data_IF_012564647741
#
_entry.id   IF_012564647741
#
_cell.length_a   1.000
_cell.length_b   1.000
_cell.length_c   1.000
_cell.angle_alpha   90.00
_cell.angle_beta   90.00
_cell.angle_gamma   90.00
#
_symmetry.space_group_name_H-M   'P 1'
#
loop_
_entity.id
_entity.type
_entity.pdbx_description
1 polymer ?
#
# COMPACT_ATOMS: atom_id res chain seq x y z
N UNK A 1 38.49 -44.64 47.60
CA UNK A 1 38.49 -44.31 48.97
C UNK A 1 38.62 -42.61 48.37
N UNK A 2 37.33 -41.74 48.50
CA UNK A 2 36.26 -42.22 49.61
C UNK A 2 35.01 -41.66 48.71
N UNK A 3 34.33 -42.00 48.96
CA UNK A 3 32.27 -41.65 48.65
C UNK A 3 32.01 -40.44 49.10
N UNK A 4 31.23 -39.46 48.44
CA UNK A 4 30.59 -38.36 49.23
C UNK A 4 29.15 -38.31 49.68
N UNK A 5 28.88 -38.68 50.70
CA UNK A 5 27.44 -38.95 51.30
C UNK A 5 26.72 -37.56 51.60
N UNK A 6 25.97 -37.65 50.59
CA UNK A 6 24.94 -35.81 50.65
C UNK A 6 23.81 -35.84 51.65
N UNK A 7 23.92 -35.57 52.86
CA UNK A 7 23.35 -35.77 53.56
C UNK A 7 21.78 -34.69 52.99
N UNK A 8 20.54 -35.54 52.82
CA UNK A 8 19.32 -34.86 53.02
C UNK A 8 18.51 -35.16 54.15
N UNK A 9 18.24 -33.76 54.92
CA UNK A 9 17.88 -33.88 56.57
C UNK A 9 16.37 -33.65 56.02
N UNK A 10 15.14 -34.74 56.56
CA UNK A 10 13.83 -34.44 56.71
C UNK A 10 13.61 -33.92 57.71
N UNK A 11 12.87 -32.53 57.06
CA UNK A 11 12.72 -31.20 58.12
C UNK A 11 11.05 -31.60 57.73
N UNK A 12 10.25 -32.59 58.87
CA UNK A 12 8.49 -32.69 59.47
C UNK A 12 8.51 -31.02 60.05
N UNK A 13 7.27 -30.84 59.51
CA UNK A 13 6.70 -29.99 60.15
C UNK A 13 6.70 -28.49 59.02
N UNK A 14 6.44 -28.32 57.63
CA UNK A 14 6.44 -27.10 57.00
C UNK A 14 5.35 -27.46 55.63
N UNK A 15 4.35 -28.52 55.69
CA UNK A 15 3.58 -28.94 54.48
C UNK A 15 2.68 -27.61 53.90
N UNK A 16 2.36 -26.99 54.88
CA UNK A 16 1.33 -25.68 54.64
C UNK A 16 2.11 -25.28 53.46
N UNK A 17 3.25 -24.47 53.93
CA UNK A 17 3.97 -23.24 53.44
C UNK A 17 4.05 -23.43 51.83
N UNK A 18 5.20 -24.20 51.91
CA UNK A 18 5.88 -24.77 50.06
C UNK A 18 4.83 -24.98 49.21
N UNK A 19 3.12 -25.17 49.74
CA UNK A 19 2.14 -24.88 48.58
C UNK A 19 1.66 -23.83 48.04
N UNK A 20 1.69 -23.06 49.46
CA UNK A 20 1.05 -21.39 48.99
C UNK A 20 2.42 -20.89 47.92
N UNK A 21 3.95 -20.93 48.52
CA UNK A 21 4.72 -20.09 47.79
C UNK A 21 4.75 -20.92 46.30
N UNK A 22 4.48 -22.03 46.09
CA UNK A 22 4.66 -22.35 44.85
C UNK A 22 3.85 -21.96 44.07
N UNK A 23 2.64 -21.64 44.83
CA UNK A 23 1.54 -21.07 44.10
C UNK A 23 1.26 -20.28 43.29
N UNK A 24 2.01 -18.79 44.24
CA UNK A 24 2.51 -17.64 43.98
C UNK A 24 3.62 -17.21 43.02
N UNK A 25 4.13 -18.06 43.16
CA UNK A 25 5.45 -18.59 41.97
C UNK A 25 4.77 -19.08 40.64
N UNK A 26 3.53 -19.90 40.50
CA UNK A 26 2.69 -20.26 39.54
C UNK A 26 2.22 -19.15 38.48
N UNK A 27 1.51 -18.32 39.89
CA UNK A 27 0.55 -17.46 39.24
C UNK A 27 1.45 -16.27 38.85
N UNK A 28 2.74 -15.67 39.63
CA UNK A 28 3.48 -14.52 38.83
C UNK A 28 4.57 -15.41 37.17
N UNK A 29 4.11 -16.24 37.47
CA UNK A 29 5.38 -17.06 35.92
C UNK A 29 3.99 -17.18 35.14
N UNK A 30 2.67 -17.31 34.97
CA UNK A 30 1.80 -17.16 34.09
C UNK A 30 1.35 -15.51 33.65
N UNK A 31 1.37 -14.47 34.74
CA UNK A 31 1.29 -13.76 34.22
C UNK A 31 2.70 -13.00 33.72
N UNK A 32 3.64 -13.43 33.75
CA UNK A 32 4.89 -12.91 32.95
C UNK A 32 4.47 -13.77 31.58
N UNK A 33 3.88 -14.63 31.63
CA UNK A 33 4.09 -15.44 30.37
C UNK A 33 3.25 -14.63 29.21
N UNK A 34 2.08 -14.03 30.07
CA UNK A 34 0.85 -13.42 29.36
C UNK A 34 0.80 -12.18 29.10
N UNK A 35 1.99 -11.50 29.88
CA UNK A 35 2.87 -9.67 28.84
C UNK A 35 3.87 -10.32 27.93
N UNK A 36 4.18 -11.43 27.78
CA UNK A 36 4.70 -11.58 26.39
C UNK A 36 3.99 -12.19 25.62
N UNK A 37 3.62 -12.75 25.78
CA UNK A 37 2.36 -13.56 24.56
C UNK A 37 1.51 -11.95 24.28
N UNK A 38 1.33 -11.22 24.86
CA UNK A 38 0.02 -9.53 24.53
C UNK A 38 1.57 -9.22 23.50
N UNK A 39 2.79 -8.60 23.82
CA UNK A 39 3.57 -8.28 22.86
C UNK A 39 3.78 -8.76 21.86
N UNK A 40 3.78 -10.04 21.70
CA UNK A 40 4.21 -11.21 20.59
C UNK A 40 2.87 -11.35 19.43
N UNK A 41 1.49 -11.21 20.10
CA UNK A 41 0.02 -11.17 19.56
C UNK A 41 -0.03 -9.78 18.91
N UNK A 42 0.57 -8.97 19.58
CA UNK A 42 0.59 -7.26 18.36
C UNK A 42 1.65 -7.40 17.41
N UNK A 43 2.78 -7.62 17.57
CA UNK A 43 3.76 -7.96 16.68
C UNK A 43 3.40 -8.71 15.32
N UNK A 44 2.92 -9.58 15.99
CA UNK A 44 1.84 -10.37 15.04
C UNK A 44 1.09 -9.56 13.72
N UNK A 45 0.16 -9.25 14.40
CA UNK A 45 -1.11 -8.61 13.79
C UNK A 45 0.06 -7.35 12.98
N UNK A 46 1.09 -6.80 13.75
CA UNK A 46 1.65 -5.73 12.79
C UNK A 46 2.27 -5.99 11.71
N UNK A 47 2.38 -7.29 11.91
CA UNK A 47 3.38 -8.08 10.64
C UNK A 47 2.43 -8.43 9.65
N UNK A 48 0.96 -8.68 9.82
CA UNK A 48 0.01 -8.99 8.92
C UNK A 48 -0.23 -7.82 8.39
N UNK A 49 -1.24 -6.78 9.15
CA UNK A 49 -0.98 -5.56 8.29
C UNK A 49 -0.07 -4.98 7.06
N UNK A 50 1.48 -5.23 7.65
CA UNK A 50 2.55 -4.59 7.02
C UNK A 50 2.45 -5.79 5.98
N UNK A 51 2.24 -6.74 5.38
CA UNK A 51 2.01 -7.62 4.31
C UNK A 51 0.83 -7.38 3.62
N UNK A 52 -0.46 -7.35 4.21
CA UNK A 52 -1.57 -6.75 3.11
C UNK A 52 -1.35 -5.38 2.74
N UNK A 53 -0.44 -4.94 2.85
CA UNK A 53 -0.27 -3.28 2.86
C UNK A 53 0.87 -3.72 1.43
N UNK A 54 1.61 -4.38 1.42
CA UNK A 54 2.55 -4.30 0.59
C UNK A 54 2.45 -4.98 -0.67
N UNK A 55 1.12 -6.07 -0.31
CA UNK A 55 0.34 -6.98 -0.78
C UNK A 55 -0.35 -5.63 -2.13
N UNK A 56 -1.12 -4.83 -1.31
CA UNK A 56 -1.64 -3.82 -1.71
C UNK A 56 -1.25 -2.86 -2.47
N UNK A 57 -0.26 -2.51 -2.02
CA UNK A 57 0.61 -1.35 -2.87
C UNK A 57 1.39 -1.95 -4.13
N UNK A 58 1.93 -2.96 -4.40
CA UNK A 58 2.25 -3.98 -5.59
C UNK A 58 1.07 -4.32 -6.20
N UNK A 59 -0.15 -4.52 -6.05
CA UNK A 59 -1.11 -4.51 -6.89
C UNK A 59 -1.80 -3.07 -7.11
N UNK A 60 -1.70 -2.42 -6.98
CA UNK A 60 -2.07 -0.73 -6.74
C UNK A 60 -0.96 -0.49 -8.02
N UNK A 61 0.48 -0.82 -8.31
CA UNK A 61 1.45 -0.56 -8.78
C UNK A 61 1.01 -1.23 -10.48
N UNK A 62 0.52 -2.55 -10.12
CA UNK A 62 0.52 -3.53 -11.25
C UNK A 62 -1.03 -2.91 -12.21
N UNK A 63 -1.58 -2.12 -11.21
CA UNK A 63 -2.83 -2.19 -12.17
C UNK A 63 -2.48 -0.19 -12.56
N UNK A 64 -1.64 0.45 -12.00
CA UNK A 64 -1.12 1.67 -12.45
C UNK A 64 -0.41 1.05 -13.91
N UNK A 65 0.47 0.55 -13.86
CA UNK A 65 1.34 -0.37 -15.75
C UNK A 65 0.06 -0.76 -16.29
N UNK A 66 -0.82 -1.82 -15.65
CA UNK A 66 -1.51 -1.96 -16.53
C UNK A 66 -2.80 -1.02 -17.33
N UNK A 67 -3.29 -0.01 -16.67
CA UNK A 67 -4.01 1.35 -17.16
C UNK A 67 -2.96 1.77 -18.30
N UNK A 68 -2.16 1.59 -18.22
CA UNK A 68 -0.83 2.37 -19.21
C UNK A 68 -0.88 1.56 -20.18
N UNK A 69 -0.53 0.19 -20.03
CA UNK A 69 -0.56 -0.50 -21.30
C UNK A 69 -1.74 -0.81 -22.48
N UNK A 70 -2.91 -0.60 -21.64
CA UNK A 70 -4.35 -0.76 -22.21
C UNK A 70 -4.27 0.73 -22.92
N UNK A 71 -3.96 1.63 -22.45
CA UNK A 71 -4.07 3.21 -22.94
C UNK A 71 -3.24 3.61 -24.46
N UNK A 72 -1.78 3.00 -23.90
CA UNK A 72 -0.96 3.16 -24.99
C UNK A 72 -1.10 1.77 -26.33
N UNK A 73 -1.57 1.03 -25.96
CA UNK A 73 -1.85 -0.31 -26.62
C UNK A 73 -2.84 -0.04 -27.68
N UNK A 74 -4.57 0.86 -26.55
CA UNK A 74 -5.74 0.85 -27.70
C UNK A 74 -5.17 0.95 -28.83
N UNK A 75 -6.22 0.83 -29.84
CA UNK A 75 -6.18 1.29 -31.14
C UNK A 75 -7.00 2.22 -31.39
N UNK A 76 -6.20 2.78 -32.13
CA UNK A 76 -5.97 4.46 -32.53
C UNK A 76 -7.59 4.82 -32.59
N UNK A 77 -8.06 5.18 -31.26
CA UNK A 77 -8.94 6.01 -31.15
C UNK A 77 -9.04 6.56 -29.46
N UNK A 78 -8.77 5.62 -28.75
CA UNK A 78 -9.19 5.29 -27.16
C UNK A 78 -8.31 5.73 -26.23
N UNK A 79 -6.98 5.87 -27.11
CA UNK A 79 -5.93 6.21 -26.04
C UNK A 79 -6.14 7.89 -25.48
N UNK A 80 -6.54 7.94 -24.12
CA UNK A 80 -7.08 9.60 -23.24
C UNK A 80 -5.60 10.15 -23.04
N UNK A 81 -4.72 9.50 -22.86
CA UNK A 81 -3.12 10.38 -22.97
C UNK A 81 -2.75 11.30 -24.28
N UNK A 82 -3.46 11.11 -25.14
CA UNK A 82 -3.07 11.42 -27.02
C UNK A 82 -4.32 12.37 -26.89
N UNK A 83 -5.11 12.94 -25.67
CA UNK A 83 -6.16 13.69 -26.19
C UNK A 83 -5.86 15.02 -26.00
N UNK A 84 -6.48 15.71 -26.45
CA UNK A 84 -6.18 17.42 -25.88
C UNK A 84 -6.67 18.02 -24.67
N UNK A 85 -6.32 18.65 -23.35
CA UNK A 85 -6.38 19.00 -22.32
C UNK A 85 -7.93 19.20 -22.42
N UNK A 86 -8.61 20.06 -23.14
CA UNK A 86 -10.17 20.49 -23.08
C UNK A 86 -10.80 19.17 -22.97
N UNK A 87 -10.43 18.29 -23.05
CA UNK A 87 -11.22 17.08 -23.18
C UNK A 87 -11.83 16.71 -21.14
N UNK A 88 -10.75 16.99 -21.15
CA UNK A 88 -10.46 16.85 -19.44
C UNK A 88 -11.31 17.57 -18.44
N UNK A 89 -11.96 19.30 -19.36
CA UNK A 89 -12.26 19.85 -18.75
C UNK A 89 -14.01 20.06 -18.33
N UNK A 90 -14.59 19.29 -20.01
CA UNK A 90 -15.70 19.53 -20.56
C UNK A 90 -17.11 19.05 -19.60
N UNK A 91 -16.85 18.11 -18.66
CA UNK A 91 -17.53 17.24 -17.71
C UNK A 91 -17.74 17.59 -16.30
N UNK A 92 -17.62 18.76 -15.84
CA UNK A 92 -17.76 19.49 -14.14
C UNK A 92 -16.99 18.37 -13.03
N UNK A 93 -16.28 16.83 -14.01
CA UNK A 93 -15.56 16.13 -12.97
C UNK A 93 -14.08 16.61 -13.67
N UNK A 94 -13.58 16.84 -12.93
CA UNK A 94 -11.97 17.19 -13.25
C UNK A 94 -11.24 15.70 -13.39
N UNK A 95 -11.50 14.84 -15.05
CA UNK A 95 -10.86 13.57 -15.56
C UNK A 95 -11.34 12.39 -15.82
N UNK A 96 -11.03 11.60 -16.51
CA UNK A 96 -11.25 10.53 -16.98
C UNK A 96 -10.94 9.17 -16.36
N UNK A 97 -12.61 8.98 -16.38
CA UNK A 97 -12.17 7.24 -15.49
C UNK A 97 -11.63 6.18 -15.91
N UNK A 98 -10.29 5.65 -15.73
CA UNK A 98 -9.75 4.55 -16.60
C UNK A 98 -9.88 3.07 -15.98
N UNK A 99 -10.83 2.83 -14.49
CA UNK A 99 -11.41 1.93 -14.13
C UNK A 99 -11.42 0.26 -14.85
N UNK A 100 -11.92 1.03 -15.81
CA UNK A 100 -12.02 -0.30 -17.45
C UNK A 100 -10.74 -1.04 -17.69
N UNK A 101 -10.12 -0.39 -17.58
CA UNK A 101 -8.43 -0.66 -18.58
C UNK A 101 -7.97 -1.59 -17.24
N UNK A 102 -8.30 -1.82 -16.26
CA UNK A 102 -8.11 -2.71 -15.19
C UNK A 102 -8.39 -3.85 -15.30
N UNK A 103 -7.79 -5.15 -14.80
CA UNK A 103 -8.42 -6.15 -14.90
C UNK A 103 -9.03 -7.09 -13.30
N UNK A 104 -8.64 -6.51 -12.61
CA UNK A 104 -9.09 -6.84 -10.98
C UNK A 104 -9.70 -5.24 -10.66
N UNK A 105 -11.21 -5.01 -11.40
CA UNK A 105 -11.69 -3.58 -10.90
C UNK A 105 -12.70 -3.97 -9.38
N UNK A 106 -12.32 -4.70 -8.91
CA UNK A 106 -13.24 -5.24 -7.80
C UNK A 106 -12.25 -4.78 -6.55
N UNK A 107 -11.31 -4.87 -7.19
CA UNK A 107 -9.90 -4.62 -6.05
C UNK A 107 -9.39 -3.04 -5.93
N UNK A 108 -10.16 -1.98 -6.68
CA UNK A 108 -9.50 -0.99 -7.21
C UNK A 108 -10.95 -0.22 -6.86
N UNK A 109 -10.92 0.90 -6.13
CA UNK A 109 -12.11 1.81 -5.81
C UNK A 109 -12.13 2.64 -6.81
N UNK A 110 -10.97 3.47 -7.03
CA UNK A 110 -11.03 4.15 -8.05
C UNK A 110 -10.02 4.31 -9.15
N UNK A 111 -9.77 4.63 -10.15
CA UNK A 111 -8.23 5.13 -11.21
C UNK A 111 -9.24 5.88 -12.21
N UNK A 112 -8.51 7.08 -12.31
CA UNK A 112 -9.02 7.97 -12.75
C UNK A 112 -7.28 9.04 -13.38
N UNK A 113 -8.10 9.47 -14.69
CA UNK A 113 -6.46 10.29 -15.02
C UNK A 113 -7.16 11.62 -15.20
N UNK A 114 -6.83 12.62 -14.85
CA UNK A 114 -7.18 14.05 -14.64
C UNK A 114 -5.75 15.09 -14.84
N UNK A 115 -5.97 16.30 -14.90
CA UNK A 115 -5.34 17.34 -15.23
C UNK A 115 -4.27 17.55 -14.10
N UNK A 116 -2.57 17.59 -13.88
CA UNK A 116 -1.90 17.82 -12.93
C UNK A 116 -2.14 19.70 -12.86
N UNK A 117 -2.75 20.45 -11.70
CA UNK A 117 -2.38 21.93 -11.12
C UNK A 117 -3.06 22.36 -12.35
N UNK A 118 -3.87 22.56 -13.03
CA UNK A 118 -4.35 22.85 -14.09
C UNK A 118 -5.57 23.60 -14.31
N UNK A 119 -6.38 24.02 -13.46
CA UNK A 119 -7.38 24.87 -13.21
C UNK A 119 -7.72 25.41 -14.54
N UNK A 120 -7.22 26.10 -15.22
CA UNK A 120 -7.55 26.74 -16.93
C UNK A 120 -6.98 25.89 -18.06
N UNK A 121 -6.91 24.86 -17.71
CA UNK A 121 -6.64 23.29 -18.70
C UNK A 121 -5.76 23.69 -20.12
N UNK A 122 -4.57 25.03 -19.72
CA UNK A 122 -3.44 25.55 -20.17
C UNK A 122 -2.71 24.23 -20.74
N UNK A 123 -2.48 23.69 -21.89
CA UNK A 123 -0.98 22.98 -22.26
C UNK A 123 0.02 23.60 -21.88
N UNK A 124 0.40 22.79 -20.63
CA UNK A 124 2.31 23.37 -20.67
C UNK A 124 3.17 22.83 -21.68
N UNK A 125 4.26 23.28 -21.55
CA UNK A 125 5.47 23.03 -22.60
C UNK A 125 6.13 21.56 -21.67
N UNK A 126 6.30 20.88 -23.12
CA UNK A 126 7.38 19.71 -22.10
C UNK A 126 8.22 20.02 -21.67
N UNK A 127 8.33 19.37 -20.28
CA UNK A 127 9.83 19.17 -19.39
C UNK A 127 11.07 18.64 -20.41
N UNK A 128 12.18 19.43 -20.27
CA UNK A 128 13.37 19.53 -20.89
C UNK A 128 14.13 18.18 -20.91
N UNK A 129 13.67 17.77 -22.78
CA UNK A 129 14.08 16.52 -22.79
C UNK A 129 15.88 16.26 -23.43
N UNK A 130 16.54 15.43 -23.37
CA UNK A 130 17.97 14.97 -23.62
C UNK A 130 17.77 14.48 -25.30
N UNK A 131 16.28 13.97 -25.72
CA UNK A 131 16.33 13.95 -27.05
C UNK A 131 15.14 14.80 -27.46
N UNK A 132 15.74 16.54 -27.53
CA UNK A 132 15.32 17.30 -27.80
C UNK A 132 14.57 16.82 -29.43
N UNK A 133 13.22 16.75 -29.45
CA UNK A 133 12.60 17.30 -30.74
C UNK A 133 12.35 18.81 -31.25
N UNK A 134 12.15 19.07 -32.54
CA UNK A 134 12.24 20.79 -32.83
C UNK A 134 11.51 21.50 -32.31
N UNK A 135 11.82 22.79 -31.47
CA UNK A 135 11.00 23.35 -30.81
C UNK A 135 10.15 23.91 -31.91
N UNK A 136 8.29 24.28 -31.69
CA UNK A 136 7.41 24.75 -32.40
C UNK A 136 7.00 23.79 -33.13
N UNK A 137 6.62 22.05 -32.93
CA UNK A 137 6.00 20.94 -33.70
C UNK A 137 5.66 20.51 -32.72
N UNK A 138 5.68 20.42 -31.22
CA UNK A 138 5.15 19.44 -30.08
C UNK A 138 4.97 20.09 -29.13
N UNK A 139 3.70 19.81 -28.55
CA UNK A 139 2.97 20.10 -26.96
C UNK A 139 3.10 18.88 -26.10
N UNK A 140 3.52 18.90 -24.62
CA UNK A 140 2.54 17.87 -23.62
C UNK A 140 1.74 18.12 -23.20
N UNK A 141 0.58 16.88 -23.03
CA UNK A 141 0.15 17.26 -22.10
C UNK A 141 0.44 16.58 -21.04
N UNK A 142 0.56 17.46 -19.99
CA UNK A 142 0.72 16.41 -18.71
C UNK A 142 -0.37 16.19 -17.53
N UNK A 143 -0.56 15.60 -17.78
CA UNK A 143 -1.68 14.49 -16.71
C UNK A 143 -1.21 13.67 -15.67
N UNK A 144 -2.15 13.37 -14.56
CA UNK A 144 -1.85 12.87 -13.47
C UNK A 144 -3.08 11.50 -13.59
N UNK A 145 -2.44 10.14 -13.17
CA UNK A 145 -3.13 8.96 -12.95
C UNK A 145 -3.48 8.81 -11.34
N UNK A 146 -4.52 8.70 -11.08
CA UNK A 146 -4.73 8.24 -9.35
C UNK A 146 -5.09 6.96 -9.19
N UNK A 147 -4.68 6.05 -9.07
CA UNK A 147 -4.88 5.00 -8.47
C UNK A 147 -5.07 4.55 -6.99
N UNK A 148 -6.58 4.67 -5.91
CA UNK A 148 -6.98 4.28 -5.17
C UNK A 148 -7.34 2.64 -5.00
N UNK A 149 -6.39 1.98 -3.89
CA UNK A 149 -6.54 0.83 -3.38
C UNK A 149 -6.93 0.80 -2.29
N UNK A 150 -8.21 -0.11 -1.80
CA UNK A 150 -8.14 -0.48 -0.59
C UNK A 150 -7.65 -1.35 0.42
N UNK A 151 -7.26 -1.16 1.26
CA UNK A 151 -6.80 -3.00 2.16
C UNK A 151 -6.85 -2.95 3.65
N UNK A 152 -6.76 -4.17 4.07
CA UNK A 152 -6.79 -4.66 5.76
C UNK A 152 -8.11 -5.15 5.65
N UNK A 153 -8.51 -5.62 6.79
CA UNK A 153 -10.07 -5.84 7.48
C UNK A 153 -11.20 -5.39 6.76
N UNK A 154 -11.67 -4.96 6.80
CA UNK A 154 -13.01 -4.83 5.44
C UNK A 154 -12.92 -3.35 5.29
N UNK A 155 -11.72 -3.38 4.41
CA UNK A 155 -11.04 -2.06 3.51
C UNK A 155 -11.10 -0.66 4.45
N UNK A 156 -10.40 -0.58 5.42
CA UNK A 156 -10.60 0.15 6.38
C UNK A 156 -9.29 1.46 6.34
N UNK A 157 -8.36 1.03 5.03
CA UNK A 157 -7.09 1.70 4.84
C UNK A 157 -7.21 1.61 3.41
N UNK A 158 -6.78 3.20 2.95
CA UNK A 158 -6.38 2.89 1.41
C UNK A 158 -4.83 3.09 1.08
N UNK A 159 -4.89 2.95 -0.10
CA UNK A 159 -3.34 3.60 -0.89
C UNK A 159 -3.67 4.46 -2.21
N UNK A 160 -2.87 5.28 -2.10
CA UNK A 160 -3.57 6.47 -2.94
C UNK A 160 -1.94 6.58 -3.91
N UNK A 161 -2.00 5.64 -4.79
CA UNK A 161 -0.57 5.56 -6.13
C UNK A 161 -1.17 6.88 -7.18
N UNK A 162 -0.36 8.03 -7.20
CA UNK A 162 -0.48 9.17 -7.92
C UNK A 162 0.88 9.09 -9.10
N UNK A 163 0.63 9.21 -10.09
CA UNK A 163 1.60 8.99 -11.02
C UNK A 163 1.37 9.71 -12.09
N UNK A 164 2.60 10.53 -12.70
CA UNK A 164 2.62 11.56 -13.05
C UNK A 164 2.90 11.33 -15.00
N UNK A 165 2.01 11.72 -16.29
CA UNK A 165 2.66 11.15 -16.93
C UNK A 165 2.32 12.37 -18.04
N UNK A 166 3.53 12.24 -18.86
CA UNK A 166 3.85 13.46 -19.90
C UNK A 166 3.75 13.13 -21.39
N UNK A 167 2.72 13.20 -22.13
CA UNK A 167 3.16 12.60 -23.26
C UNK A 167 3.07 13.71 -24.16
N UNK A 168 3.92 13.42 -25.30
CA UNK A 168 3.67 14.48 -26.37
C UNK A 168 3.25 14.10 -27.73
N UNK A 169 2.43 15.36 -27.84
CA UNK A 169 1.59 15.88 -29.20
C UNK A 169 2.18 16.52 -30.19
N UNK A 170 1.62 16.08 -31.39
CA UNK A 170 1.77 16.53 -32.42
C UNK A 170 0.94 17.38 -32.63
N UNK A 171 1.41 18.41 -33.24
CA UNK A 171 0.11 19.98 -33.22
C UNK A 171 -0.02 19.80 -34.68
#
# INVERSE_FOLDING_TARGET
>A
MATLNRIYSPRYNQQGVVLVVSLVFLVALTGVAGALMQNSTTDMKMSGASQDKLIATQEAISAVDEIIEGQVTADSGDNNFAQPIVKYSEGGNEGINVIADVTNKDDINEANVDIANNPYGLEPDCPHSRSASSVQIFTCNVLRLRVNKSYGRKGNSDIDINTGIAQQLLK
#
